data_IF_107277778193
#
_entry.id   IF_107277778193
#
_cell.length_a   1.000
_cell.length_b   1.000
_cell.length_c   1.000
_cell.angle_alpha   90.00
_cell.angle_beta   90.00
_cell.angle_gamma   90.00
#
_symmetry.space_group_name_H-M   'P 1'
#
loop_
_entity.id
_entity.type
_entity.pdbx_description
1 polymer ?
#
# COMPACT_ATOMS: atom_id res chain seq x y z
N UNK A 1 -21.16 18.22 -20.24
CA UNK A 1 -20.31 17.46 -20.23
C UNK A 1 -19.09 17.49 -19.79
N UNK A 2 -18.29 18.51 -19.37
CA UNK A 2 -17.26 18.52 -18.00
C UNK A 2 -17.61 17.96 -16.93
N UNK A 3 -19.04 18.31 -16.21
CA UNK A 3 -18.92 17.68 -15.03
C UNK A 3 -19.34 16.15 -14.91
N UNK A 4 -19.83 15.42 -15.84
CA UNK A 4 -19.34 13.95 -15.90
C UNK A 4 -18.37 13.51 -16.25
N UNK A 5 -17.37 13.85 -17.28
CA UNK A 5 -16.32 13.66 -17.28
C UNK A 5 -15.44 13.65 -16.03
N UNK A 6 -15.61 15.17 -15.25
CA UNK A 6 -14.99 14.90 -13.85
C UNK A 6 -15.14 13.75 -12.84
N UNK A 7 -16.45 13.94 -12.75
CA UNK A 7 -17.14 12.67 -12.16
C UNK A 7 -16.80 11.22 -12.22
N UNK A 8 -16.10 11.24 -13.05
CA UNK A 8 -15.86 9.62 -14.19
C UNK A 8 -13.95 9.44 -13.41
N UNK A 9 -13.88 10.71 -13.94
CA UNK A 9 -12.06 10.94 -12.83
C UNK A 9 -12.03 10.55 -11.53
N UNK A 10 -12.68 11.18 -10.99
CA UNK A 10 -12.87 11.14 -9.27
C UNK A 10 -13.28 9.72 -8.77
N UNK A 11 -14.42 9.07 -9.61
CA UNK A 11 -14.51 7.78 -9.80
C UNK A 11 -13.73 6.68 -10.04
N UNK A 12 -13.13 6.70 -10.71
CA UNK A 12 -11.80 5.59 -11.31
C UNK A 12 -10.64 6.31 -10.38
N UNK A 13 -10.21 6.83 -10.10
CA UNK A 13 -9.16 7.46 -8.89
C UNK A 13 -9.67 6.73 -7.38
N UNK A 14 -10.66 6.98 -7.20
CA UNK A 14 -11.25 6.27 -5.91
C UNK A 14 -11.15 4.66 -6.32
N UNK A 15 -12.03 3.90 -7.24
CA UNK A 15 -12.02 3.04 -7.55
C UNK A 15 -10.37 2.29 -7.37
N UNK A 16 -9.15 2.83 -7.96
CA UNK A 16 -7.96 2.49 -8.04
C UNK A 16 -7.30 2.26 -6.52
N UNK A 17 -7.93 3.65 -5.82
CA UNK A 17 -6.96 3.47 -4.40
C UNK A 17 -8.14 2.19 -3.88
N UNK A 18 -9.40 2.04 -3.56
CA UNK A 18 -9.72 1.04 -2.99
C UNK A 18 -9.29 -0.61 -3.22
N UNK A 19 -9.26 -0.81 -4.45
CA UNK A 19 -8.41 -1.72 -4.95
C UNK A 19 -7.25 -1.87 -4.43
N UNK A 20 -6.23 -0.89 -4.65
CA UNK A 20 -5.19 -0.81 -3.71
C UNK A 20 -4.71 -1.11 -2.36
N UNK A 21 -5.87 -0.89 -1.72
CA UNK A 21 -6.00 -1.24 -0.33
C UNK A 21 -6.17 -2.96 -0.29
N UNK A 22 -7.88 -3.22 -1.19
CA UNK A 22 -7.42 -4.96 -1.43
C UNK A 22 -6.38 -5.64 -1.69
N UNK A 23 -5.85 -5.28 -2.71
CA UNK A 23 -4.35 -6.01 -3.16
C UNK A 23 -3.42 -5.68 -2.04
N UNK A 24 -3.19 -4.65 -1.22
CA UNK A 24 -2.31 -4.32 0.02
C UNK A 24 -2.57 -5.65 1.10
N UNK A 25 -4.01 -6.10 1.46
CA UNK A 25 -4.53 -7.52 2.15
C UNK A 25 -4.68 -8.59 1.59
N UNK A 26 -4.41 -8.63 -0.14
CA UNK A 26 -3.76 -9.94 -0.39
C UNK A 26 -2.28 -10.08 -0.34
N UNK A 27 -1.89 -9.39 -0.49
CA UNK A 27 -0.43 -9.52 -0.69
C UNK A 27 -0.18 -10.41 1.22
N UNK A 28 -0.37 -9.52 1.56
CA UNK A 28 -0.33 -10.35 3.35
C UNK A 28 -0.57 -11.52 3.18
N UNK A 29 -2.17 -12.29 3.00
CA UNK A 29 -2.52 -13.10 3.19
C UNK A 29 -1.88 -14.28 1.98
N UNK A 30 -0.95 -13.85 1.29
CA UNK A 30 -0.29 -14.51 0.72
C UNK A 30 1.08 -15.05 1.17
N UNK A 31 1.49 -13.98 1.55
CA UNK A 31 3.11 -13.64 2.62
C UNK A 31 3.02 -14.48 3.64
N UNK A 32 1.68 -14.96 4.34
CA UNK A 32 1.47 -15.65 5.44
C UNK A 32 1.16 -17.04 5.29
N UNK A 33 0.91 -17.28 4.00
CA UNK A 33 0.51 -18.50 3.80
C UNK A 33 2.25 -19.35 3.06
N UNK A 34 3.15 -18.22 3.15
CA UNK A 34 4.37 -19.01 2.14
C UNK A 34 4.78 -20.23 3.36
N UNK A 35 4.82 -19.95 4.55
CA UNK A 35 5.67 -20.98 5.59
C UNK A 35 4.66 -22.33 5.94
N UNK A 36 3.32 -22.42 5.46
CA UNK A 36 2.76 -23.29 5.17
C UNK A 36 3.02 -24.06 4.08
N UNK A 37 3.00 -23.85 2.76
CA UNK A 37 3.58 -24.22 2.16
C UNK A 37 4.72 -25.40 1.73
N UNK A 38 5.90 -24.54 2.79
CA UNK A 38 7.25 -25.07 2.71
C UNK A 38 7.11 -26.39 3.96
N UNK A 39 6.11 -26.30 4.86
CA UNK A 39 5.56 -27.80 5.85
C UNK A 39 4.94 -28.73 4.67
N UNK A 40 3.95 -28.65 4.09
CA UNK A 40 3.54 -29.62 3.04
C UNK A 40 4.89 -29.75 2.15
N UNK A 41 5.75 -29.47 1.86
CA UNK A 41 6.98 -29.91 1.00
C UNK A 41 7.42 -31.21 1.81
N UNK A 42 7.42 -30.43 2.85
CA UNK A 42 8.20 -32.37 3.67
C UNK A 42 7.45 -33.63 3.31
N UNK A 43 6.28 -33.45 2.83
CA UNK A 43 5.06 -34.75 2.86
C UNK A 43 4.90 -35.06 1.63
N UNK A 44 4.98 -34.21 0.85
CA UNK A 44 4.64 -34.65 -0.79
C UNK A 44 5.48 -35.26 -1.81
N UNK A 45 5.26 -35.86 -2.40
CA UNK A 45 6.14 -36.50 -3.96
C UNK A 45 5.96 -35.57 -4.75
N UNK A 46 5.43 -34.53 -5.15
CA UNK A 46 5.51 -33.59 -6.06
C UNK A 46 6.41 -32.42 -5.65
N UNK A 47 7.32 -32.58 -5.50
CA UNK A 47 8.47 -31.58 -5.29
C UNK A 47 8.45 -30.35 -6.18
N UNK A 48 8.20 -30.88 -7.32
CA UNK A 48 8.60 -29.57 -8.37
C UNK A 48 7.30 -28.35 -8.61
N UNK A 49 5.77 -29.20 -8.20
CA UNK A 49 4.56 -28.32 -7.96
C UNK A 49 4.46 -27.81 -7.26
N UNK A 50 4.89 -27.77 -5.85
CA UNK A 50 4.80 -27.20 -4.51
C UNK A 50 6.29 -25.23 -5.05
N UNK A 51 7.44 -26.39 -5.42
CA UNK A 51 8.42 -25.62 -5.78
C UNK A 51 7.95 -24.37 -7.09
N UNK A 52 7.19 -24.50 -7.69
CA UNK A 52 6.23 -23.54 -8.87
C UNK A 52 5.66 -22.98 -7.85
N UNK A 53 4.51 -23.56 -7.15
CA UNK A 53 3.78 -22.04 -6.59
C UNK A 53 4.27 -21.71 -5.33
N UNK A 54 5.44 -21.42 -5.21
CA UNK A 54 5.97 -21.42 -3.44
C UNK A 54 6.87 -19.88 -4.53
N UNK A 55 7.36 -19.84 -5.92
CA UNK A 55 7.54 -19.37 -6.72
C UNK A 55 7.01 -18.09 -6.99
N UNK A 56 5.59 -18.69 -7.51
CA UNK A 56 4.33 -18.06 -8.41
C UNK A 56 3.82 -17.26 -6.91
N UNK A 57 3.84 -17.69 -5.86
CA UNK A 57 3.25 -16.76 -4.59
C UNK A 57 4.14 -15.48 -4.57
N UNK A 58 5.29 -16.21 -4.35
CA UNK A 58 6.53 -14.78 -4.36
C UNK A 58 6.19 -13.54 -5.05
N UNK A 59 6.04 -14.48 -6.18
CA UNK A 59 5.96 -13.68 -7.50
C UNK A 59 4.61 -12.34 -7.60
N UNK A 60 3.50 -13.07 -7.15
CA UNK A 60 2.08 -12.32 -6.84
C UNK A 60 2.08 -11.38 -5.88
N UNK A 61 2.94 -11.52 -4.57
CA UNK A 61 3.23 -10.78 -3.73
C UNK A 61 3.77 -9.48 -3.68
N UNK A 62 4.72 -9.83 -4.58
CA UNK A 62 5.49 -8.55 -4.94
C UNK A 62 4.97 -7.90 -5.89
N UNK A 63 4.59 -8.30 -6.80
CA UNK A 63 3.80 -7.83 -7.70
C UNK A 63 2.90 -6.71 -7.78
N UNK A 64 1.51 -7.32 -6.55
CA UNK A 64 0.93 -6.76 -5.66
C UNK A 64 1.07 -5.92 -5.20
N UNK A 65 2.24 -5.75 -4.27
CA UNK A 65 2.70 -4.80 -3.35
C UNK A 65 3.55 -3.68 -4.51
N UNK A 66 4.35 -3.95 -5.23
CA UNK A 66 4.44 -3.05 -6.41
C UNK A 66 3.01 -2.13 -6.62
N UNK A 67 2.53 -2.60 -7.40
CA UNK A 67 1.16 -1.62 -7.90
C UNK A 67 0.50 -1.33 -6.66
N UNK A 68 0.51 -1.54 -5.80
CA UNK A 68 -0.27 -0.65 -4.30
C UNK A 68 0.98 0.25 -4.23
N UNK A 69 2.14 0.18 -4.01
CA UNK A 69 2.91 1.29 -4.24
C UNK A 69 3.06 2.46 -5.80
N UNK A 70 3.04 1.77 -6.50
CA UNK A 70 2.86 2.72 -8.00
C UNK A 70 1.18 3.61 -7.59
N UNK A 71 0.31 2.74 -7.42
CA UNK A 71 -1.14 3.93 -7.03
C UNK A 71 -0.62 4.69 -5.97
N UNK A 72 -0.30 4.44 -4.84
CA UNK A 72 0.22 5.08 -4.00
C UNK A 72 1.15 6.57 -4.53
N UNK A 73 1.72 6.29 -4.91
CA UNK A 73 2.95 7.65 -6.06
C UNK A 73 1.74 8.61 -6.41
N UNK A 74 0.60 8.28 -7.21
CA UNK A 74 -0.69 8.54 -8.36
C UNK A 74 -1.54 9.57 -7.19
N UNK A 75 -1.79 8.71 -6.22
CA UNK A 75 -2.58 9.34 -4.97
C UNK A 75 -2.02 10.53 -4.23
N UNK A 76 -0.73 10.11 -3.70
CA UNK A 76 -0.33 11.41 -3.13
C UNK A 76 -0.22 13.19 -3.93
N UNK A 77 -0.45 13.02 -4.93
CA UNK A 77 -0.62 14.45 -5.86
C UNK A 77 -1.47 14.93 -4.66
N UNK A 78 -1.22 15.92 -4.39
CA UNK A 78 -2.35 16.90 -3.70
C UNK A 78 -3.34 17.15 -4.10
N UNK A 79 -3.51 17.78 -5.72
CA UNK A 79 -4.54 17.72 -6.34
C UNK A 79 -5.32 16.62 -6.39
N UNK A 80 -5.09 15.72 -6.79
CA UNK A 80 -5.82 14.21 -6.62
C UNK A 80 -6.53 14.12 -4.99
N UNK A 81 -5.60 14.32 -4.16
CA UNK A 81 -6.14 14.57 -2.81
C UNK A 81 -7.21 15.35 -2.37
N UNK A 82 -7.35 16.66 -3.24
CA UNK A 82 -8.29 17.20 -2.78
C UNK A 82 -9.73 16.80 -3.70
N UNK A 83 -9.46 15.85 -5.00
CA UNK A 83 -10.38 15.48 -5.81
C UNK A 83 -11.49 14.19 -5.06
N UNK A 84 -10.33 14.02 -4.87
CA UNK A 84 -10.83 12.24 -4.08
C UNK A 84 -10.50 12.00 -2.64
N UNK A 85 -11.59 10.76 -2.17
CA UNK A 85 -11.50 10.58 -0.55
C UNK A 85 -10.78 9.93 -0.02
N UNK A 86 -9.59 10.80 0.44
CA UNK A 86 -8.39 10.23 1.24
C UNK A 86 -8.15 10.01 2.35
N UNK A 87 -7.97 9.02 3.27
CA UNK A 87 -7.57 8.75 4.68
C UNK A 87 -6.01 9.87 5.17
N UNK A 88 -6.17 11.06 5.48
CA UNK A 88 -4.95 11.64 5.77
C UNK A 88 -4.88 11.41 7.02
N UNK A 89 -3.51 11.07 7.94
CA UNK A 89 -2.37 10.88 7.12
C UNK A 89 -2.22 9.17 7.11
N UNK A 90 -2.97 8.77 7.33
CA UNK A 90 -3.25 6.92 6.91
C UNK A 90 -3.05 6.80 6.08
N UNK A 91 -3.66 6.59 4.32
CA UNK A 91 -3.15 6.18 3.33
C UNK A 91 -1.81 6.17 2.89
N UNK A 92 -1.46 7.60 2.99
CA UNK A 92 0.46 7.87 2.52
C UNK A 92 1.28 7.10 3.30
N UNK A 93 0.91 7.20 5.16
CA UNK A 93 1.75 6.44 5.55
C UNK A 93 1.79 5.00 5.11
N UNK A 94 0.72 4.32 4.99
CA UNK A 94 0.68 2.77 4.95
C UNK A 94 1.49 2.29 3.48
N UNK A 95 1.33 3.61 2.73
CA UNK A 95 2.14 3.36 0.82
C UNK A 95 3.46 3.20 1.45
N UNK A 96 3.93 4.75 2.49
CA UNK A 96 5.49 4.66 2.71
C UNK A 96 5.60 2.98 3.34
N UNK A 97 5.19 2.22 4.30
CA UNK A 97 5.25 1.26 4.68
C UNK A 97 5.54 0.02 3.72
N UNK A 98 4.38 -0.12 2.76
CA UNK A 98 4.30 -1.29 1.90
C UNK A 98 6.17 -0.84 0.92
N UNK A 99 5.79 0.66 0.33
CA UNK A 99 6.99 0.39 -0.38
C UNK A 99 8.66 0.55 0.74
N UNK A 100 8.86 0.25 2.14
CA UNK A 100 9.88 -0.28 2.78
C UNK A 100 9.85 -1.56 2.40
N UNK A 101 8.19 -2.18 3.03
CA UNK A 101 8.25 -4.11 3.02
C UNK A 101 8.93 -4.79 1.40
N UNK A 102 8.19 -3.76 0.19
CA UNK A 102 8.63 -4.36 -0.96
C UNK A 102 10.26 -4.48 -1.32
N UNK A 103 10.84 -3.09 -0.64
CA UNK A 103 12.57 -2.66 -1.22
C UNK A 103 13.17 -4.10 0.22
N UNK A 104 12.39 -4.28 1.41
CA UNK A 104 12.98 -5.18 1.95
C UNK A 104 12.78 -6.49 0.89
N UNK A 105 11.71 -6.88 0.88
CA UNK A 105 11.53 -8.02 -0.07
C UNK A 105 12.58 -8.75 -1.25
N UNK A 106 12.49 -7.26 -1.76
CA UNK A 106 13.12 -7.73 -3.55
C UNK A 106 14.69 -7.83 -2.86
N UNK A 107 14.73 -6.91 -2.38
CA UNK A 107 16.36 -6.40 -2.25
C UNK A 107 17.43 -7.16 -1.05
N UNK A 108 16.79 -7.41 -0.02
CA UNK A 108 17.24 -7.95 1.15
C UNK A 108 16.52 -9.67 1.51
N UNK A 109 16.26 -10.52 0.66
CA UNK A 109 15.40 -11.36 1.03
C UNK A 109 14.38 -11.77 1.73
N UNK A 110 13.56 -10.62 2.11
CA UNK A 110 12.38 -10.52 2.80
C UNK A 110 11.26 -11.48 2.21
N UNK A 111 11.39 -11.80 1.12
CA UNK A 111 10.63 -12.72 0.49
C UNK A 111 10.94 -14.48 0.61
N UNK A 112 11.85 -14.54 1.60
CA UNK A 112 12.26 -16.36 1.87
C UNK A 112 12.13 -16.13 3.62
N UNK A 113 11.20 -17.50 3.66
CA UNK A 113 10.80 -17.80 5.42
C UNK A 113 12.38 -18.04 6.28
N UNK A 114 12.90 -18.50 5.54
CA UNK A 114 14.33 -18.40 6.52
C UNK A 114 15.08 -17.49 7.09
N UNK A 115 14.75 -16.35 6.35
CA UNK A 115 15.65 -15.09 5.98
C UNK A 115 15.04 -14.50 7.38
N UNK A 116 15.74 -13.48 8.36
CA UNK A 116 15.46 -12.96 9.01
C UNK A 116 14.59 -11.44 8.95
N UNK A 117 14.74 -10.78 7.56
CA UNK A 117 14.54 -9.78 6.89
C UNK A 117 12.63 -10.18 6.22
N UNK A 118 12.11 -11.58 6.53
CA UNK A 118 10.92 -12.17 6.72
C UNK A 118 10.34 -11.34 7.30
N UNK A 119 10.24 -11.43 8.93
CA UNK A 119 9.30 -11.37 9.79
C UNK A 119 9.03 -10.07 9.82
N UNK A 120 10.09 -9.12 9.30
CA UNK A 120 10.37 -7.71 9.52
C UNK A 120 9.29 -7.14 7.88
N UNK A 121 9.41 -7.65 7.13
CA UNK A 121 8.62 -7.47 5.60
C UNK A 121 7.29 -7.81 6.34
N UNK A 122 6.52 -8.87 6.51
CA UNK A 122 5.58 -9.39 6.89
C UNK A 122 4.80 -8.03 8.22
N UNK A 123 5.81 -7.82 9.27
CA UNK A 123 5.45 -7.05 10.69
C UNK A 123 4.82 -5.63 9.64
N UNK A 124 5.78 -5.20 8.19
CA UNK A 124 5.96 -3.84 7.61
C UNK A 124 4.84 -4.04 6.87
N UNK A 125 4.30 -5.13 6.32
CA UNK A 125 3.35 -5.38 5.51
C UNK A 125 1.98 -5.15 6.61
N UNK A 126 1.83 -5.58 7.72
CA UNK A 126 0.96 -5.82 8.64
C UNK A 126 -0.01 -4.35 9.03
N UNK A 127 1.53 -3.96 9.52
CA UNK A 127 1.07 -2.70 10.09
C UNK A 127 0.81 -1.77 8.86
N UNK A 128 0.92 -1.48 7.86
CA UNK A 128 0.75 -0.88 6.17
C UNK A 128 -0.71 -1.11 6.17
N UNK A 129 -1.51 -2.51 6.29
CA UNK A 129 -2.59 -3.05 6.02
C UNK A 129 -3.44 -2.21 7.51
N UNK A 130 -2.99 -2.59 8.61
CA UNK A 130 -3.75 -2.36 10.17
C UNK A 130 -4.57 -0.59 9.97
N UNK A 131 -2.87 0.34 9.22
CA UNK A 131 -3.49 1.70 8.95
C UNK A 131 -4.26 1.90 8.52
N UNK A 132 -4.12 0.80 7.19
CA UNK A 132 -4.85 1.55 5.80
C UNK A 132 -6.47 1.28 6.23
N UNK A 133 -6.57 -0.43 6.32
CA UNK A 133 -7.88 -0.44 6.84
C UNK A 133 -8.54 0.93 7.90
N UNK A 134 -7.66 0.77 9.29
CA UNK A 134 -8.16 2.11 9.97
C UNK A 134 -8.38 3.10 9.13
N UNK A 135 -7.86 3.83 8.48
CA UNK A 135 -8.05 5.12 7.50
C UNK A 135 -9.02 4.66 6.77
N UNK A 136 -9.32 4.12 5.77
CA UNK A 136 -10.40 3.24 4.81
C UNK A 136 -11.99 3.25 5.81
N UNK A 137 -11.93 2.53 6.57
CA UNK A 137 -13.27 1.90 7.35
C UNK A 137 -13.75 3.46 8.31
N UNK A 138 -12.61 4.25 9.31
CA UNK A 138 -13.34 5.12 9.70
C UNK A 138 -13.09 6.93 9.43
N UNK A 139 -12.36 6.74 8.30
CA UNK A 139 -12.48 8.22 7.88
C UNK A 139 -12.63 7.97 6.27
N UNK A 140 -12.27 7.54 5.45
CA UNK A 140 -12.88 7.39 3.99
C UNK A 140 -14.25 7.22 3.91
N UNK A 141 -14.76 6.00 4.91
CA UNK A 141 -16.36 5.39 5.13
C UNK A 141 -16.26 6.03 6.39
N UNK A 142 -16.70 7.18 6.75
CA UNK A 142 -16.66 8.08 8.10
C UNK A 142 -18.32 7.86 7.59
N UNK A 143 -19.31 7.89 8.59
CA UNK A 143 -20.45 8.64 8.69
C UNK A 143 -20.95 9.52 7.94
N UNK A 144 -22.15 9.46 7.22
CA UNK A 144 -22.25 9.68 5.93
C UNK A 144 -23.18 11.49 6.84
N UNK A 145 -23.15 12.16 6.08
CA UNK A 145 -23.64 13.68 6.13
C UNK A 145 -25.01 13.48 6.49
N UNK A 146 -26.05 12.81 6.20
CA UNK A 146 -27.34 13.00 5.89
C UNK A 146 -27.46 11.99 7.76
N UNK A 147 -26.72 10.96 8.06
CA UNK A 147 -26.65 10.17 8.81
C UNK A 147 -26.60 11.20 10.48
N UNK A 148 -25.52 12.02 10.38
CA UNK A 148 -24.93 13.13 11.12
C UNK A 148 -25.80 14.15 11.49
N UNK A 149 -27.02 14.63 10.48
CA UNK A 149 -27.76 15.50 10.53
C UNK A 149 -28.99 14.89 11.65
N UNK A 150 -29.33 14.03 11.67
CA UNK A 150 -30.15 12.74 12.13
C UNK A 150 -29.44 12.25 13.74
N UNK A 151 -28.64 11.82 13.53
CA UNK A 151 -27.43 11.59 14.86
C UNK A 151 -26.24 12.29 15.15
N UNK A 152 -26.06 13.48 15.50
CA UNK A 152 -24.77 14.75 16.12
C UNK A 152 -24.19 13.74 16.58
N UNK A 153 -22.95 13.62 16.41
CA UNK A 153 -21.64 13.29 16.89
C UNK A 153 -20.59 14.23 16.62
N UNK A 154 -19.74 14.56 17.76
CA UNK A 154 -18.86 15.08 17.58
C UNK A 154 -17.54 14.54 17.64
N UNK A 155 -17.41 13.26 17.22
CA UNK A 155 -16.32 12.29 16.88
C UNK A 155 -16.41 12.11 15.38
N UNK A 156 -17.08 11.65 15.10
CA UNK A 156 -17.57 11.79 13.25
C UNK A 156 -17.42 12.73 12.71
N UNK A 157 -18.20 13.85 13.44
CA UNK A 157 -17.91 15.44 12.59
C UNK A 157 -16.29 15.54 12.43
N UNK A 158 -15.67 15.62 13.60
CA UNK A 158 -14.10 15.72 14.02
C UNK A 158 -13.62 14.95 12.51
N UNK A 159 -13.52 13.55 12.10
CA UNK A 159 -12.82 12.50 11.65
C UNK A 159 -13.09 13.58 10.53
N UNK A 160 -14.79 13.33 9.38
CA UNK A 160 -14.65 14.34 8.57
C UNK A 160 -14.52 15.74 8.25
N UNK A 161 -14.13 16.54 9.53
CA UNK A 161 -13.80 17.69 8.97
C UNK A 161 -12.42 17.89 8.64
N UNK A 162 -11.19 16.69 9.79
CA UNK A 162 -9.88 16.97 9.93
C UNK A 162 -9.22 16.15 9.05
N UNK A 163 -9.48 14.62 9.19
CA UNK A 163 -9.05 13.72 8.59
C UNK A 163 -8.96 13.08 7.14
N UNK A 164 -9.79 14.17 6.78
CA UNK A 164 -10.39 13.38 5.03
C UNK A 164 -9.77 14.62 4.07
N UNK A 165 -8.95 14.26 3.23
CA UNK A 165 -8.69 14.77 2.43
C UNK A 165 -9.29 15.80 1.37
N UNK A 166 -10.53 15.80 1.22
CA UNK A 166 -11.19 16.74 0.46
C UNK A 166 -12.00 17.50 1.02
N UNK A 167 -11.93 18.02 2.53
CA UNK A 167 -12.58 18.46 3.44
C UNK A 167 -12.19 19.81 3.57
N UNK A 168 -12.59 20.79 2.78
CA UNK A 168 -12.25 22.11 3.31
C UNK A 168 -12.62 23.10 4.30
N UNK A 169 -11.34 23.67 4.85
CA UNK A 169 -10.37 24.13 4.82
C UNK A 169 -9.40 23.05 5.21
N UNK A 170 -9.97 22.32 6.80
CA UNK A 170 -8.63 21.98 7.24
C UNK A 170 -8.42 20.51 6.92
N UNK A 171 -8.71 19.57 6.35
CA UNK A 171 -8.53 18.21 5.45
C UNK A 171 -7.57 18.82 4.16
N UNK A 172 -7.60 20.28 3.41
CA UNK A 172 -6.38 20.42 2.91
C UNK A 172 -5.69 20.30 3.26
N UNK A 173 -5.49 21.28 4.22
CA UNK A 173 -4.08 21.25 5.13
C UNK A 173 -3.71 20.24 5.92
N UNK A 174 -4.19 19.65 6.30
CA UNK A 174 -3.33 18.16 6.53
C UNK A 174 -3.17 17.14 5.18
N UNK A 175 -3.53 17.02 4.23
CA UNK A 175 -3.44 16.87 2.76
C UNK A 175 -2.38 17.07 2.38
N UNK A 176 -1.74 18.43 2.35
CA UNK A 176 -0.58 18.91 2.39
C UNK A 176 1.06 19.16 3.05
N UNK A 177 0.33 18.88 4.36
CA UNK A 177 1.35 18.44 5.25
C UNK A 177 1.62 16.84 5.03
N UNK A 178 0.98 16.17 4.79
CA UNK A 178 1.16 14.96 4.83
C UNK A 178 1.81 14.29 3.49
N UNK A 179 1.56 15.03 2.13
CA UNK A 179 1.98 15.38 1.31
C UNK A 179 3.90 15.71 1.41
N UNK A 180 4.09 16.91 2.42
CA UNK A 180 5.41 17.36 1.95
C UNK A 180 6.20 16.16 3.22
N UNK A 181 5.49 15.56 4.03
CA UNK A 181 6.13 14.21 4.17
C UNK A 181 6.14 12.64 4.08
N UNK A 182 5.13 12.69 3.15
CA UNK A 182 4.63 11.26 3.35
C UNK A 182 6.10 10.89 1.72
N UNK A 183 5.69 12.51 0.41
CA UNK A 183 5.81 12.11 -0.93
C UNK A 183 8.01 12.24 -0.67
N UNK A 184 8.31 12.92 -0.18
CA UNK A 184 9.83 12.73 0.11
C UNK A 184 10.33 11.51 0.43
N UNK A 185 9.73 10.70 2.01
CA UNK A 185 10.05 9.49 2.62
C UNK A 185 9.78 8.13 1.06
N UNK A 186 8.81 8.59 0.48
CA UNK A 186 8.39 7.68 -0.56
C UNK A 186 9.31 7.48 -1.72
N UNK A 187 10.01 9.00 -2.24
CA UNK A 187 11.13 9.11 -3.20
C UNK A 187 12.06 8.68 -2.53
N UNK A 188 12.96 8.51 -1.17
CA UNK A 188 13.98 8.13 -0.33
C UNK A 188 14.27 6.58 -0.94
N UNK A 189 12.50 6.30 -0.40
CA UNK A 189 12.80 4.39 -0.42
C UNK A 189 12.64 4.46 -1.76
N UNK A 190 12.19 4.86 -2.96
CA UNK A 190 12.52 4.86 -4.24
C UNK A 190 13.41 4.70 -4.87
N UNK A 191 14.61 5.90 -4.19
CA UNK A 191 16.10 5.86 -4.39
C UNK A 191 16.96 4.68 -3.72
N UNK A 192 16.16 4.50 -2.66
CA UNK A 192 16.92 3.50 -1.65
C UNK A 192 16.64 1.98 -3.24
N UNK A 193 15.46 1.72 -3.40
CA UNK A 193 15.27 0.40 -4.17
C UNK A 193 16.25 0.46 -5.06
N UNK A 194 16.54 1.96 -5.74
CA UNK A 194 16.71 2.38 -7.25
C UNK A 194 18.21 1.71 -7.07
N UNK A 195 19.17 2.06 -6.23
CA UNK A 195 20.43 1.94 -5.52
C UNK A 195 20.75 0.88 -5.47
N UNK A 196 19.47 -0.42 -4.80
CA UNK A 196 20.04 -1.44 -4.36
C UNK A 196 19.72 -2.20 -5.49
N UNK A 197 18.89 -1.79 -6.47
CA UNK A 197 18.66 -2.84 -8.09
C UNK A 197 19.51 -2.66 -9.15
N UNK A 198 20.67 -1.09 -9.47
CA UNK A 198 21.63 -1.16 -10.01
C UNK A 198 23.40 -2.05 -9.26
N UNK A 199 23.20 -2.17 -8.19
CA UNK A 199 24.28 -3.07 -7.22
C UNK A 199 24.34 -4.43 -7.86
N UNK A 200 22.66 -4.85 -8.03
CA UNK A 200 22.60 -6.40 -8.19
C UNK A 200 22.72 -6.50 -10.09
N UNK A 201 22.43 -5.45 -11.15
CA UNK A 201 22.78 -5.09 -12.22
C UNK A 201 24.41 -5.42 -12.50
N UNK A 202 25.50 -5.83 -11.24
CA UNK A 202 26.88 -5.86 -12.09
C UNK A 202 26.64 -6.77 -13.79
N UNK A 203 27.08 -6.09 -14.94
CA UNK A 203 27.21 -6.86 -15.50
C UNK A 203 28.49 -8.06 -15.79
N UNK A 204 27.86 -9.08 -16.10
CA UNK A 204 28.79 -10.30 -16.74
C UNK A 204 29.97 -9.61 -17.03
N UNK A 205 31.35 -8.97 -16.92
CA UNK A 205 32.35 -8.70 -17.19
C UNK A 205 33.00 -9.26 -16.29
N UNK A 206 33.63 -10.89 -16.84
CA UNK A 206 34.81 -11.60 -16.75
C UNK A 206 35.39 -12.67 -17.06
N UNK A 207 34.52 -13.46 -17.84
CA UNK A 207 34.46 -14.81 -18.23
C UNK A 207 34.33 -14.77 -19.99
N UNK A 208 35.72 -14.17 -20.64
CA UNK A 208 35.88 -14.42 -21.88
C UNK A 208 37.43 -14.32 -22.18
#
# INVERSE_FOLDING_TARGET
MHEISKALEVWTLQTLLNISILLGLLALGLALIQPYYRSLREHLTLRVSVELWDIFTVFLVDFFLAVVVLVGFVVLNPDIMADIKVAVPFGPLATVLFAIALVVRLFYNGHRPENKNFPASLWLMFAANLINIFGFSFVMEAASGEYLQQHPSAFWTFIKTYLRSNANPHGLELAQITFYVCFPLLIAVFIWGFVQAMKHYKPMKDEL
#
